data_IF_297279652640
#
_entry.id   IF_297279652640
#
_cell.length_a   1.000
_cell.length_b   1.000
_cell.length_c   1.000
_cell.angle_alpha   90.00
_cell.angle_beta   90.00
_cell.angle_gamma   90.00
#
_symmetry.space_group_name_H-M   'P 1'
#
loop_
_entity.id
_entity.type
_entity.pdbx_description
1 polymer ?
#
# COMPACT_ATOMS: atom_id res chain seq x y z
N UNK A 1 -10.96 -2.38 37.66
CA UNK A 1 -9.72 -1.50 37.35
C UNK A 1 -8.42 -2.64 36.93
N UNK A 2 -8.64 -4.00 36.68
CA UNK A 2 -7.75 -5.25 36.43
C UNK A 2 -7.32 -5.01 34.94
N UNK A 3 -8.57 -5.00 33.96
CA UNK A 3 -8.69 -4.65 32.64
C UNK A 3 -7.38 -4.26 31.79
N UNK A 4 -7.14 -3.34 32.52
CA UNK A 4 -6.82 -1.97 32.16
C UNK A 4 -5.22 -1.87 32.26
N UNK A 5 -4.54 -2.75 32.93
CA UNK A 5 -3.00 -3.00 33.21
C UNK A 5 -2.79 -4.03 32.29
N UNK A 6 -3.44 -5.29 32.43
CA UNK A 6 -3.51 -5.92 31.37
C UNK A 6 -3.30 -6.20 29.88
N UNK A 7 -3.81 -5.05 29.42
CA UNK A 7 -4.10 -4.46 27.64
C UNK A 7 -2.42 -3.62 27.66
N UNK A 8 -2.03 -3.18 28.69
CA UNK A 8 -1.02 -1.99 28.33
C UNK A 8 0.47 -2.99 28.34
N UNK A 9 0.31 -3.64 29.29
CA UNK A 9 1.11 -4.81 29.47
C UNK A 9 1.50 -5.91 28.26
N UNK A 10 -0.06 -5.77 27.41
CA UNK A 10 0.55 -6.75 26.37
C UNK A 10 0.71 -6.06 24.62
N UNK A 11 0.47 -4.80 25.03
CA UNK A 11 1.04 -3.62 23.89
C UNK A 11 2.34 -3.90 23.77
N UNK A 12 3.22 -4.01 25.16
CA UNK A 12 4.53 -3.04 25.36
C UNK A 12 5.26 -4.72 24.69
N UNK A 13 4.49 -5.66 25.20
CA UNK A 13 5.08 -6.85 24.86
C UNK A 13 5.01 -6.96 23.17
N UNK A 14 4.06 -6.80 22.56
CA UNK A 14 3.69 -6.89 21.30
C UNK A 14 5.03 -5.81 20.06
N UNK A 15 5.05 -4.73 20.77
CA UNK A 15 6.04 -3.97 20.22
C UNK A 15 7.73 -4.16 20.49
N UNK A 16 8.52 -4.53 21.73
CA UNK A 16 9.58 -5.10 22.12
C UNK A 16 9.83 -6.33 21.02
N UNK A 17 8.58 -7.10 20.89
CA UNK A 17 8.72 -8.54 20.72
C UNK A 17 9.01 -7.99 18.89
N UNK A 18 7.83 -7.27 18.34
CA UNK A 18 8.13 -6.68 17.05
C UNK A 18 9.57 -6.21 16.68
N UNK A 19 10.02 -5.45 17.70
CA UNK A 19 11.31 -4.86 17.28
C UNK A 19 12.28 -5.36 17.15
N UNK A 20 12.68 -6.44 17.98
CA UNK A 20 13.10 -7.34 18.43
C UNK A 20 13.84 -8.44 16.95
N UNK A 21 12.58 -8.64 16.72
CA UNK A 21 12.32 -9.87 15.62
C UNK A 21 12.68 -9.08 14.39
N UNK A 22 12.84 -7.60 14.14
CA UNK A 22 12.80 -6.89 13.01
C UNK A 22 14.43 -7.03 12.96
N UNK A 23 15.23 -6.29 14.23
CA UNK A 23 16.62 -6.69 14.24
C UNK A 23 17.49 -7.71 14.02
N UNK A 24 16.61 -8.73 14.48
CA UNK A 24 17.16 -10.58 14.18
C UNK A 24 16.69 -10.51 12.81
N UNK A 25 15.80 -10.41 11.85
CA UNK A 25 15.49 -10.47 10.64
C UNK A 25 16.88 -9.52 9.79
N UNK A 26 16.72 -8.73 10.22
CA UNK A 26 17.96 -7.50 9.38
C UNK A 26 19.43 -8.24 9.42
N UNK A 27 19.59 -9.09 10.29
CA UNK A 27 20.99 -9.46 10.62
C UNK A 27 21.19 -10.75 9.86
N UNK A 28 20.01 -11.60 8.88
CA UNK A 28 20.14 -12.51 8.33
C UNK A 28 19.20 -12.39 6.89
N UNK A 29 18.82 -10.78 6.97
CA UNK A 29 17.94 -11.08 5.35
C UNK A 29 18.66 -11.15 3.90
N UNK A 30 17.93 -11.97 3.29
CA UNK A 30 18.16 -11.77 1.59
C UNK A 30 16.93 -11.26 1.08
N UNK A 31 17.29 -9.91 0.74
CA UNK A 31 16.69 -8.38 0.05
C UNK A 31 16.31 -7.52 1.22
N UNK A 32 15.69 -6.76 0.83
CA UNK A 32 15.23 -5.38 1.29
C UNK A 32 13.66 -5.81 2.57
N UNK A 33 14.11 -5.25 3.55
CA UNK A 33 14.04 -5.19 5.00
C UNK A 33 13.15 -3.59 5.31
N UNK A 34 12.19 -3.69 5.71
CA UNK A 34 11.47 -2.40 5.96
C UNK A 34 9.75 -2.57 6.91
N UNK A 35 9.62 -1.39 7.52
CA UNK A 35 8.18 -1.48 7.93
C UNK A 35 7.62 -0.44 7.92
N UNK A 36 6.25 -0.69 7.90
CA UNK A 36 5.33 0.54 7.32
C UNK A 36 4.77 1.35 8.78
N UNK A 37 4.65 2.71 8.67
CA UNK A 37 3.72 3.00 10.31
C UNK A 37 2.66 3.91 8.91
N UNK A 38 1.53 3.77 9.94
CA UNK A 38 0.09 4.01 9.53
C UNK A 38 -0.05 5.57 10.64
N UNK A 39 -0.47 6.80 9.59
CA UNK A 39 -0.56 7.68 10.05
C UNK A 39 -2.35 7.74 11.03
N UNK A 40 -2.26 7.89 12.03
CA UNK A 40 -3.74 7.17 12.68
C UNK A 40 -4.11 8.87 13.55
N UNK A 41 -5.10 9.41 13.38
CA UNK A 41 -5.89 10.26 14.38
C UNK A 41 -7.40 9.85 14.47
N UNK A 42 -7.69 9.64 15.57
CA UNK A 42 -8.59 9.15 16.27
C UNK A 42 -9.63 10.66 17.22
N UNK A 43 -10.46 11.17 16.59
CA UNK A 43 -11.69 11.94 17.16
C UNK A 43 -12.14 11.27 18.56
N UNK A 44 -11.89 11.74 19.97
CA UNK A 44 -12.67 10.94 21.03
C UNK A 44 -13.52 12.18 21.25
N UNK A 45 -15.26 11.22 21.55
CA UNK A 45 -16.22 12.21 22.23
C UNK A 45 -15.49 13.05 23.44
N UNK A 46 -16.15 14.11 23.89
CA UNK A 46 -15.66 14.72 24.76
C UNK A 46 -13.78 14.48 25.45
N UNK A 47 -13.12 14.44 24.68
CA UNK A 47 -11.40 14.64 24.78
C UNK A 47 -10.85 14.88 23.77
N UNK A 48 -9.21 15.38 23.68
CA UNK A 48 -8.21 15.80 22.54
C UNK A 48 -8.37 14.52 21.76
N UNK A 49 -7.83 14.82 20.35
CA UNK A 49 -7.82 14.08 19.62
C UNK A 49 -6.25 13.26 19.75
N UNK A 50 -6.57 12.20 20.14
CA UNK A 50 -5.11 11.13 19.78
C UNK A 50 -4.91 10.59 18.44
N UNK A 51 -3.22 11.21 18.51
CA UNK A 51 -2.78 10.51 17.09
C UNK A 51 -1.07 10.22 17.49
N UNK A 52 -0.61 9.61 16.61
CA UNK A 52 0.62 8.78 16.72
C UNK A 52 1.54 9.26 15.45
N UNK A 53 0.94 10.86 14.91
CA UNK A 53 1.96 11.43 14.33
C UNK A 53 3.06 12.07 15.02
N UNK A 54 3.06 12.42 16.19
CA UNK A 54 4.09 13.11 17.12
C UNK A 54 5.39 11.88 17.08
N UNK A 55 5.42 10.62 16.61
CA UNK A 55 6.21 9.90 16.78
C UNK A 55 6.62 9.67 15.07
N UNK A 56 6.26 10.23 14.31
CA UNK A 56 6.78 9.92 13.00
C UNK A 56 8.23 10.13 12.66
N UNK A 57 8.47 10.93 13.12
CA UNK A 57 10.29 11.05 12.56
C UNK A 57 11.08 9.95 13.53
N UNK A 58 10.63 9.41 15.07
CA UNK A 58 10.79 8.52 15.58
C UNK A 58 10.79 7.39 15.10
N UNK A 59 10.01 7.20 14.73
CA UNK A 59 9.72 5.70 13.99
C UNK A 59 10.04 5.23 12.59
N UNK A 60 10.65 6.58 12.23
CA UNK A 60 11.79 6.20 10.90
C UNK A 60 12.66 5.87 11.58
N UNK A 61 13.13 6.82 12.29
CA UNK A 61 14.77 6.89 12.98
C UNK A 61 15.33 5.38 13.30
N UNK A 62 13.94 4.56 14.12
CA UNK A 62 13.77 3.30 14.75
C UNK A 62 14.15 2.23 13.95
N UNK A 63 13.29 2.57 12.71
CA UNK A 63 13.41 1.40 11.64
C UNK A 63 15.02 1.86 11.01
N UNK A 64 15.61 2.67 10.36
CA UNK A 64 16.93 2.62 10.23
C UNK A 64 18.00 2.03 11.58
N UNK A 65 17.78 2.29 12.66
CA UNK A 65 18.49 2.14 13.70
C UNK A 65 18.31 0.48 13.92
N UNK A 66 17.28 -0.16 13.34
CA UNK A 66 16.89 -1.81 13.71
C UNK A 66 17.24 -2.69 12.39
N UNK A 67 17.95 -1.55 11.38
CA UNK A 67 18.94 -2.38 10.12
C UNK A 67 17.80 -2.40 8.77
N UNK A 68 16.47 -1.89 9.11
CA UNK A 68 15.40 -1.68 8.00
C UNK A 68 16.73 -0.87 6.53
N UNK A 69 16.61 -1.35 5.65
CA UNK A 69 16.81 -0.62 4.32
C UNK A 69 15.48 0.80 4.10
N UNK A 70 14.54 0.98 4.24
CA UNK A 70 13.69 1.61 4.39
C UNK A 70 12.42 1.78 5.35
N UNK A 71 12.00 3.11 5.53
CA UNK A 71 10.99 2.98 6.26
C UNK A 71 9.06 3.59 5.30
N UNK A 72 8.07 2.97 5.43
CA UNK A 72 7.15 4.07 4.60
C UNK A 72 6.09 4.46 5.79
N UNK A 73 5.59 5.46 5.71
CA UNK A 73 4.63 5.75 6.17
C UNK A 73 3.32 6.19 5.23
N UNK A 74 2.67 6.21 6.04
CA UNK A 74 0.98 5.64 4.99
C UNK A 74 -0.10 6.45 5.78
N UNK A 75 -0.69 6.87 5.03
CA UNK A 75 -2.39 7.00 5.51
C UNK A 75 -2.94 5.86 6.26
N UNK A 76 -4.02 6.17 7.12
CA UNK A 76 -4.77 4.75 6.87
C UNK A 76 -5.81 5.09 6.54
N UNK A 77 -7.47 4.10 6.20
CA UNK A 77 -8.21 3.77 5.28
C UNK A 77 -9.36 3.20 5.80
N UNK A 78 -10.35 3.54 5.73
CA UNK A 78 -11.60 2.86 6.42
C UNK A 78 -11.84 1.44 5.95
N UNK A 79 -12.83 0.41 6.74
CA UNK A 79 -13.34 -0.73 5.94
C UNK A 79 -14.03 -0.30 4.23
N UNK A 80 -13.85 0.53 3.61
CA UNK A 80 -14.36 0.71 2.35
C UNK A 80 -13.17 1.27 1.48
N UNK A 81 -12.36 1.34 1.93
CA UNK A 81 -10.43 2.10 1.08
C UNK A 81 -10.92 2.80 1.44
N UNK A 82 -11.49 3.76 1.77
CA UNK A 82 -11.68 5.23 1.18
C UNK A 82 -10.54 6.16 2.61
N UNK A 83 -9.55 6.89 1.80
CA UNK A 83 -8.60 7.53 2.87
C UNK A 83 -9.33 8.36 4.13
N UNK A 84 -8.83 8.23 5.76
CA UNK A 84 -9.58 8.91 6.84
C UNK A 84 -8.54 10.24 6.85
N UNK A 85 -9.47 10.91 6.54
CA UNK A 85 -8.90 12.55 6.92
C UNK A 85 -8.26 13.08 8.12
N UNK A 86 -7.11 13.71 8.33
CA UNK A 86 -6.47 14.18 8.98
C UNK A 86 -7.17 15.60 9.37
N UNK A 87 -6.75 16.20 10.50
CA UNK A 87 -6.96 17.32 10.77
C UNK A 87 -5.65 18.03 10.48
N UNK A 88 -6.31 19.97 10.28
CA UNK A 88 -5.07 20.59 9.77
C UNK A 88 -4.35 20.33 10.96
N UNK A 89 -4.21 20.51 12.03
CA UNK A 89 -2.95 20.32 12.83
C UNK A 89 -2.21 19.15 12.89
N UNK A 90 -2.62 17.98 12.48
CA UNK A 90 -1.84 16.65 12.26
C UNK A 90 -1.38 16.77 10.67
N UNK A 91 -1.61 17.54 9.76
CA UNK A 91 -1.46 17.59 8.78
C UNK A 91 0.24 18.49 8.57
N UNK A 92 -0.43 19.48 9.30
CA UNK A 92 0.78 20.68 9.71
C UNK A 92 2.03 19.80 10.68
N UNK A 93 2.10 18.90 11.00
CA UNK A 93 2.63 17.98 11.94
C UNK A 93 3.62 17.09 11.68
N UNK A 94 3.22 16.67 10.31
CA UNK A 94 3.57 15.24 9.14
C UNK A 94 4.58 16.53 8.36
N UNK A 95 3.70 17.80 8.15
CA UNK A 95 4.77 18.85 6.71
C UNK A 95 5.51 19.40 7.74
N UNK A 96 5.49 19.37 8.75
CA UNK A 96 6.77 19.91 10.04
C UNK A 96 8.04 18.73 10.48
N UNK A 97 7.39 17.49 10.54
CA UNK A 97 8.63 16.58 10.08
C UNK A 97 9.56 15.77 8.72
N UNK A 98 8.52 16.56 7.65
CA UNK A 98 9.26 15.90 6.34
C UNK A 98 10.14 16.20 6.09
N UNK A 99 11.12 17.48 6.44
CA UNK A 99 12.76 18.04 6.07
C UNK A 99 13.33 16.63 7.24
N UNK A 100 13.15 16.73 8.01
CA UNK A 100 13.28 15.46 9.40
C UNK A 100 13.81 14.01 8.83
N UNK A 101 12.90 13.74 8.11
CA UNK A 101 12.52 12.67 7.65
C UNK A 101 13.37 12.08 6.45
N UNK A 102 13.24 13.48 5.14
CA UNK A 102 13.86 13.54 4.09
C UNK A 102 15.37 13.13 4.75
N UNK A 103 16.32 14.15 5.55
CA UNK A 103 17.60 14.18 6.16
C UNK A 103 17.70 12.34 6.78
N UNK A 104 17.15 11.75 7.05
CA UNK A 104 17.57 10.48 7.20
C UNK A 104 18.04 9.93 5.55
N UNK A 105 17.70 9.72 4.74
CA UNK A 105 17.65 9.06 3.97
C UNK A 105 19.02 8.81 3.51
N UNK A 106 20.00 7.83 3.08
CA UNK A 106 21.24 7.23 2.94
C UNK A 106 21.28 6.49 2.06
N UNK A 107 22.38 6.22 1.21
CA UNK A 107 21.92 5.13 0.04
C UNK A 107 21.65 3.49 0.49
N UNK A 108 21.81 3.07 1.78
CA UNK A 108 21.76 2.27 2.46
C UNK A 108 19.86 2.32 3.33
N UNK A 109 19.37 3.32 3.55
CA UNK A 109 17.93 3.53 4.03
C UNK A 109 17.48 4.88 2.71
N UNK A 110 16.17 4.33 3.05
CA UNK A 110 15.44 5.18 2.39
C UNK A 110 14.04 5.30 3.20
N UNK A 111 13.37 6.94 3.40
CA UNK A 111 12.18 7.17 3.82
C UNK A 111 11.01 7.33 2.54
N UNK A 112 10.15 6.22 2.67
CA UNK A 112 9.66 6.53 1.45
C UNK A 112 7.53 6.88 1.59
N UNK A 113 6.85 7.21 1.00
CA UNK A 113 5.45 7.50 1.18
C UNK A 113 4.37 7.15 -0.03
N UNK A 114 3.60 6.27 -0.24
CA UNK A 114 2.45 6.59 -1.21
C UNK A 114 2.42 8.00 -1.35
N UNK A 115 1.65 8.20 -2.69
CA UNK A 115 0.94 8.96 -3.40
C UNK A 115 0.02 9.45 -2.55
N UNK A 116 -0.78 8.70 -2.22
CA UNK A 116 -1.78 8.80 -0.81
C UNK A 116 -1.96 9.70 -0.18
N UNK A 117 -0.53 9.50 0.71
CA UNK A 117 -0.18 10.81 1.41
C UNK A 117 -0.16 11.88 0.98
N UNK A 118 0.19 12.51 -0.64
CA UNK A 118 0.15 13.88 -1.04
C UNK A 118 -1.48 14.38 -0.78
N UNK A 119 -1.97 13.47 -1.44
CA UNK A 119 -3.76 13.60 -1.62
C UNK A 119 -4.47 13.86 -0.13
N UNK A 120 -3.79 13.32 1.14
CA UNK A 120 -4.04 13.02 2.04
C UNK A 120 -3.74 14.89 2.51
N UNK A 121 -2.44 15.31 2.26
CA UNK A 121 -1.92 16.41 3.03
C UNK A 121 -2.57 17.41 1.80
N UNK A 122 -2.71 17.33 1.07
CA UNK A 122 -3.11 18.85 0.33
C UNK A 122 -4.61 18.88 0.12
N UNK A 123 -5.57 17.58 0.90
CA UNK A 123 -6.67 18.01 1.11
C UNK A 123 -6.76 17.89 -1.24
N UNK A 124 -6.66 17.20 -1.58
CA UNK A 124 -6.70 17.21 -3.09
C UNK A 124 -7.05 15.47 -3.61
N UNK A 125 -7.82 14.91 -3.03
CA UNK A 125 -8.50 13.81 -3.50
C UNK A 125 -8.51 13.41 -4.86
N UNK A 126 -7.95 12.63 -5.48
CA UNK A 126 -7.91 12.53 -6.85
C UNK A 126 -9.50 12.11 -7.00
N UNK A 127 -9.79 12.82 -8.22
CA UNK A 127 -11.05 12.03 -8.80
C UNK A 127 -10.32 11.10 -9.79
N UNK A 128 -10.76 10.03 -9.40
CA UNK A 128 -10.37 9.22 -10.58
C UNK A 128 -11.32 8.61 -10.87
N UNK A 129 -11.89 9.29 -12.38
CA UNK A 129 -13.36 8.75 -12.83
C UNK A 129 -12.23 7.19 -13.53
N UNK A 130 -12.83 5.95 -13.51
CA UNK A 130 -13.10 4.83 -14.54
C UNK A 130 -13.24 4.85 -15.81
N UNK A 131 -12.84 5.89 -16.52
CA UNK A 131 -13.57 5.58 -18.22
C UNK A 131 -13.37 4.65 -18.91
N UNK A 132 -12.47 3.19 -18.19
CA UNK A 132 -11.75 2.14 -18.82
C UNK A 132 -13.34 1.25 -18.28
N UNK A 133 -13.52 0.29 -19.39
CA UNK A 133 -14.07 -0.90 -19.15
C UNK A 133 -13.84 -2.31 -18.87
N UNK A 134 -12.10 -2.81 -18.42
CA UNK A 134 -11.18 -3.20 -18.52
C UNK A 134 -10.58 -2.86 -17.53
N UNK A 135 -10.04 -4.36 -16.88
CA UNK A 135 -9.05 -3.90 -15.63
C UNK A 135 -7.68 -4.70 -16.16
N UNK A 136 -6.88 -3.41 -16.70
CA UNK A 136 -5.28 -4.94 -17.25
C UNK A 136 -4.83 -5.16 -16.05
N UNK A 137 -4.31 -4.43 -14.78
CA UNK A 137 -3.81 -5.10 -13.64
C UNK A 137 -4.37 -6.38 -13.19
N UNK A 138 -5.60 -6.82 -13.36
CA UNK A 138 -6.23 -8.28 -12.88
C UNK A 138 -5.61 -9.20 -13.97
N UNK A 139 -4.62 -9.03 -15.21
CA UNK A 139 -4.00 -9.97 -15.73
C UNK A 139 -2.62 -10.13 -15.77
N UNK A 140 -2.42 -9.20 -14.99
CA UNK A 140 -0.66 -9.20 -14.56
C UNK A 140 -0.58 -9.28 -12.78
N UNK A 141 -1.61 -9.99 -12.18
CA UNK A 141 -1.55 -10.41 -10.73
C UNK A 141 -2.82 -11.17 -10.43
N UNK A 142 -2.64 -11.46 -9.33
CA UNK A 142 -4.23 -12.29 -8.32
C UNK A 142 -3.90 -12.11 -7.20
N UNK A 143 -4.49 -12.29 -6.00
CA UNK A 143 -4.95 -12.62 -4.78
C UNK A 143 -5.13 -13.67 -4.18
N UNK A 144 -4.02 -14.69 -3.41
CA UNK A 144 -4.50 -15.89 -2.87
C UNK A 144 -4.23 -16.00 -1.66
N UNK A 145 -5.17 -16.22 -1.15
CA UNK A 145 -5.50 -16.31 0.39
C UNK A 145 -5.38 -17.61 1.18
N UNK A 146 -5.76 -18.27 2.30
CA UNK A 146 -6.23 -19.32 2.90
C UNK A 146 -7.45 -19.73 2.32
N UNK A 147 -8.76 -18.92 2.10
CA UNK A 147 -9.98 -18.50 1.89
C UNK A 147 -10.87 -19.10 0.63
N UNK A 148 -9.24 -18.74 -0.52
CA UNK A 148 -9.87 -18.71 -2.21
C UNK A 148 -8.82 -17.77 -3.18
N UNK A 149 -8.65 -17.81 -4.12
CA UNK A 149 -7.81 -16.90 -5.14
C UNK A 149 -8.74 -15.92 -5.23
N UNK A 150 -8.59 -14.75 -5.60
CA UNK A 150 -9.23 -13.44 -5.96
C UNK A 150 -8.91 -12.47 -7.03
N UNK A 151 -9.61 -12.15 -8.04
CA UNK A 151 -8.66 -11.15 -8.95
C UNK A 151 -7.86 -10.16 -8.80
N UNK A 152 -8.17 -9.61 -7.51
CA UNK A 152 -7.33 -8.20 -6.57
C UNK A 152 -7.87 -7.95 -5.27
N UNK A 153 -6.92 -7.09 -4.20
CA UNK A 153 -7.37 -7.25 -2.84
C UNK A 153 -8.55 -6.77 -2.57
N UNK A 154 -8.95 -5.63 -3.42
CA UNK A 154 -10.62 -5.43 -2.78
C UNK A 154 -11.73 -6.14 -3.08
N UNK A 155 -11.72 -7.27 -3.72
CA UNK A 155 -12.76 -8.01 -3.87
C UNK A 155 -12.31 -9.45 -3.15
N UNK A 156 -11.22 -9.50 -2.30
CA UNK A 156 -10.88 -10.68 -1.20
C UNK A 156 -11.97 -10.32 -0.42
N UNK A 157 -12.24 -12.07 -0.37
CA UNK A 157 -12.95 -12.67 0.56
C UNK A 157 -14.63 -12.44 0.29
N UNK A 158 -15.40 -11.94 -1.19
CA UNK A 158 -16.67 -11.93 -1.44
C UNK A 158 -16.57 -13.18 -2.41
N UNK A 159 -17.81 -13.88 -1.90
CA UNK A 159 -17.69 -15.42 -2.75
C UNK A 159 -17.91 -15.62 -3.98
N UNK A 160 -18.79 -13.87 -4.59
CA UNK A 160 -19.22 -14.29 -6.00
C UNK A 160 -17.98 -13.83 -6.38
N UNK A 161 -16.80 -13.32 -6.14
CA UNK A 161 -15.23 -13.05 -6.70
C UNK A 161 -14.39 -13.63 -6.91
N UNK A 162 -14.61 -15.23 -5.98
CA UNK A 162 -13.54 -16.26 -5.96
C UNK A 162 -13.51 -16.92 -7.32
N UNK A 163 -12.00 -17.15 -7.56
CA UNK A 163 -11.63 -17.43 -8.72
C UNK A 163 -11.23 -19.15 -8.77
N UNK A 164 -10.95 -19.51 -7.77
CA UNK A 164 -9.83 -20.24 -6.89
C UNK A 164 -9.91 -20.22 -5.79
N UNK A 165 -9.18 -21.79 -5.56
CA UNK A 165 -8.58 -22.61 -4.10
C UNK A 165 -7.32 -22.41 -4.30
N UNK A 166 -6.78 -22.57 -3.03
CA UNK A 166 -5.13 -22.98 -2.74
C UNK A 166 -4.59 -24.31 -3.08
N UNK A 167 -5.68 -25.32 -3.53
CA UNK A 167 -5.82 -26.34 -3.49
C UNK A 167 -5.27 -26.71 -5.06
N UNK A 168 -5.66 -25.81 -6.21
CA UNK A 168 -5.39 -26.03 -7.39
C UNK A 168 -3.74 -25.42 -7.52
N UNK A 169 -2.89 -25.79 -8.74
CA UNK A 169 -1.20 -25.81 -8.92
C UNK A 169 -1.31 -24.36 -9.83
N UNK A 170 -1.01 -23.63 -9.44
CA UNK A 170 -1.12 -22.32 -9.63
C UNK A 170 -0.50 -21.99 -11.35
N UNK A 171 0.33 -23.40 -11.94
CA UNK A 171 0.11 -22.96 -13.07
C UNK A 171 -1.42 -23.51 -13.88
N UNK A 172 -2.40 -24.69 -13.65
CA UNK A 172 -3.47 -24.65 -14.50
C UNK A 172 -4.42 -23.54 -13.23
N UNK A 173 -4.40 -22.69 -12.48
CA UNK A 173 -5.26 -21.84 -12.10
C UNK A 173 -4.82 -20.57 -13.14
N UNK A 174 -3.57 -20.05 -13.45
CA UNK A 174 -3.32 -19.07 -14.23
C UNK A 174 -3.60 -18.97 -15.70
N UNK A 175 -3.83 -20.08 -15.87
CA UNK A 175 -3.95 -20.46 -17.42
C UNK A 175 -5.37 -21.17 -17.47
N UNK A 176 -6.13 -21.13 -16.64
CA UNK A 176 -7.43 -21.31 -16.04
C UNK A 176 -8.73 -20.69 -17.21
N UNK A 177 -9.76 -20.83 -17.55
CA UNK A 177 -10.67 -20.67 -18.02
C UNK A 177 -11.64 -19.66 -17.63
N UNK A 178 -11.67 -19.75 -16.03
CA UNK A 178 -12.45 -19.13 -15.28
C UNK A 178 -11.63 -17.75 -14.91
N UNK A 179 -10.50 -17.89 -14.66
CA UNK A 179 -9.91 -16.64 -14.27
C UNK A 179 -9.64 -15.48 -15.46
N UNK A 180 -9.46 -16.23 -17.14
CA UNK A 180 -9.69 -15.78 -17.96
C UNK A 180 -10.95 -14.43 -18.09
N UNK A 181 -11.80 -15.54 -17.98
CA UNK A 181 -13.70 -15.07 -18.10
C UNK A 181 -13.67 -13.75 -16.62
N UNK A 182 -13.44 -14.69 -15.39
CA UNK A 182 -13.52 -13.32 -13.99
C UNK A 182 -12.40 -11.94 -14.77
N UNK A 183 -11.30 -11.93 -15.49
CA UNK A 183 -11.08 -11.03 -15.90
C UNK A 183 -11.05 -10.03 -16.82
N UNK A 184 -11.68 -10.58 -17.94
CA UNK A 184 -12.86 -9.98 -18.88
C UNK A 184 -13.86 -9.30 -18.32
N UNK A 185 -14.82 -9.80 -17.13
CA UNK A 185 -16.04 -9.56 -16.58
C UNK A 185 -15.66 -8.47 -15.91
N UNK A 186 -14.37 -7.97 -15.05
CA UNK A 186 -14.45 -6.92 -14.60
C UNK A 186 -14.64 -5.63 -15.13
N UNK A 187 -15.27 -5.04 -14.65
CA UNK A 187 -15.66 -3.68 -15.77
C UNK A 187 -15.70 -2.05 -14.29
N UNK A 188 -14.29 -1.57 -14.33
CA UNK A 188 -13.69 -0.81 -13.22
C UNK A 188 -15.13 -0.03 -13.53
N UNK A 189 -15.34 1.10 -14.63
CA UNK A 189 -16.51 1.78 -14.13
C UNK A 189 -17.60 1.66 -13.63
N UNK A 190 -17.90 0.68 -13.63
CA UNK A 190 -19.49 0.09 -12.80
C UNK A 190 -19.09 -0.38 -11.40
N UNK A 191 -17.65 -0.99 -11.35
CA UNK A 191 -17.79 -1.86 -10.43
C UNK A 191 -16.81 -1.53 -9.53
N UNK A 192 -16.19 -0.36 -9.81
CA UNK A 192 -15.07 0.22 -8.59
C UNK A 192 -15.15 1.63 -8.64
N UNK A 193 -16.19 2.33 -7.66
CA UNK A 193 -16.14 3.28 -7.58
C UNK A 193 -15.46 4.14 -6.23
N UNK A 194 -14.23 3.44 -5.66
CA UNK A 194 -13.29 3.58 -4.74
C UNK A 194 -12.60 4.31 -5.40
N UNK A 195 -11.30 4.76 -4.34
CA UNK A 195 -9.87 4.98 -4.81
C UNK A 195 -9.35 3.41 -5.21
N UNK A 196 -8.56 3.44 -6.84
CA UNK A 196 -7.46 2.42 -6.83
C UNK A 196 -6.18 2.25 -6.98
N UNK A 197 -5.63 2.10 -6.22
CA UNK A 197 -3.93 2.05 -6.23
C UNK A 197 -3.79 1.82 -7.81
N UNK A 198 -4.45 1.11 -8.61
CA UNK A 198 -3.97 0.69 -9.99
C UNK A 198 -4.63 1.30 -10.95
N UNK A 199 -5.37 2.56 -10.52
CA UNK A 199 -5.65 3.55 -11.29
C UNK A 199 -4.63 4.09 -12.71
N UNK A 200 -3.64 4.64 -12.56
CA UNK A 200 -2.73 4.89 -13.47
C UNK A 200 -1.74 3.94 -13.80
N UNK A 201 -1.33 3.10 -12.97
CA UNK A 201 -1.08 1.31 -13.85
C UNK A 201 -1.84 0.75 -14.85
N UNK A 202 -3.24 1.29 -14.86
CA UNK A 202 -4.38 0.84 -15.70
C UNK A 202 -4.09 1.74 -16.81
N UNK A 203 -4.11 2.88 -16.86
CA UNK A 203 -4.43 4.25 -17.60
C UNK A 203 -2.56 4.05 -18.74
N UNK A 204 -1.54 3.34 -17.64
CA UNK A 204 -0.29 3.31 -18.42
C UNK A 204 -0.68 2.07 -19.33
N UNK A 205 -1.00 1.21 -18.81
CA UNK A 205 -1.17 -0.46 -19.23
C UNK A 205 -2.09 -0.19 -20.68
N UNK A 206 -3.63 0.57 -20.79
CA UNK A 206 -4.18 0.96 -21.50
C UNK A 206 -3.41 1.34 -23.14
N UNK A 207 -2.60 2.59 -22.18
CA UNK A 207 -1.09 3.32 -23.19
C UNK A 207 -0.96 2.28 -24.07
N UNK A 208 0.04 1.39 -23.62
CA UNK A 208 1.16 0.59 -24.12
C UNK A 208 0.07 -0.38 -25.02
N UNK A 209 -1.19 -1.00 -24.59
CA UNK A 209 -1.51 -1.82 -25.23
C UNK A 209 -2.18 -1.49 -26.56
N UNK A 210 -2.81 -0.16 -26.67
CA UNK A 210 -3.21 0.79 -27.52
C UNK A 210 -2.12 1.26 -28.87
N UNK A 211 -0.86 1.45 -28.18
CA UNK A 211 0.22 2.33 -29.23
C UNK A 211 0.59 0.42 -29.77
N UNK A 212 0.33 -0.26 -28.86
CA UNK A 212 1.37 -1.45 -29.45
C UNK A 212 0.25 -1.89 -30.97
N UNK A 213 -1.00 -2.27 -30.55
CA UNK A 213 -2.09 -1.86 -31.59
C UNK A 213 -2.43 -1.19 -32.76
N UNK A 214 -1.34 0.33 -32.29
CA UNK A 214 -1.10 1.06 -33.76
C UNK A 214 0.03 0.94 -34.19
N UNK A 215 0.88 0.06 -33.58
CA UNK A 215 2.42 -0.40 -34.05
C UNK A 215 3.40 0.27 -33.87
N UNK A 216 2.73 1.17 -32.75
CA UNK A 216 3.94 2.28 -32.29
C UNK A 216 4.39 1.36 -30.66
N UNK A 217 5.59 1.55 -30.60
CA UNK A 217 6.26 0.74 -29.54
C UNK A 217 6.69 2.04 -28.67
N UNK A 218 6.06 1.79 -27.27
CA UNK A 218 6.09 2.85 -26.19
C UNK A 218 7.39 1.95 -25.08
N UNK A 219 7.53 0.91 -25.29
CA UNK A 219 8.65 0.34 -24.32
C UNK A 219 10.15 1.27 -24.15
N UNK A 220 10.70 1.48 -25.51
CA UNK A 220 11.65 2.26 -25.24
C UNK A 220 11.89 3.62 -24.56
N UNK A 221 10.91 3.97 -24.51
CA UNK A 221 10.44 5.47 -23.80
C UNK A 221 10.29 5.25 -22.51
N UNK A 222 9.80 4.22 -21.90
CA UNK A 222 9.62 3.96 -20.42
C UNK A 222 11.09 3.81 -19.87
N UNK A 223 12.31 3.02 -20.06
CA UNK A 223 13.43 2.78 -19.91
C UNK A 223 14.11 3.83 -19.17
N UNK A 224 14.07 5.37 -19.61
CA UNK A 224 14.84 6.67 -19.50
C UNK A 224 13.94 7.10 -18.50
N UNK A 225 13.93 6.45 -17.01
CA UNK A 225 13.79 7.00 -15.78
C UNK A 225 15.64 6.94 -15.15
N UNK A 226 15.93 7.44 -14.73
CA UNK A 226 17.02 7.46 -13.97
C UNK A 226 16.61 6.16 -12.86
N UNK A 227 17.76 5.12 -12.36
CA UNK A 227 17.49 4.67 -11.17
C UNK A 227 17.10 5.34 -10.35
N UNK A 228 15.87 4.93 -10.26
CA UNK A 228 15.10 6.05 -8.75
C UNK A 228 15.44 4.91 -7.82
N UNK A 229 15.73 5.66 -6.46
CA UNK A 229 16.39 4.53 -5.64
C UNK A 229 15.07 3.82 -5.11
N UNK A 230 13.65 3.57 -5.63
CA UNK A 230 12.71 3.18 -5.10
C UNK A 230 13.14 1.92 -5.02
N UNK A 231 13.13 1.45 -3.33
CA UNK A 231 13.53 0.51 -3.30
C UNK A 231 12.54 -0.63 -4.12
N UNK A 232 11.15 -0.89 -4.08
CA UNK A 232 10.64 -1.55 -4.70
C UNK A 232 10.70 -1.66 -6.31
N UNK A 233 12.09 -1.44 -6.65
CA UNK A 233 11.96 -1.41 -8.43
C UNK A 233 13.75 -2.12 -8.37
#
# INVERSE_FOLDING_TARGET
MSSFTGSIISLVNSFSKTTANIETLAKVKKGILGYSFLLIERNLPNARPKTNVQELFVAAKLARDLGCDYFEYKPAVDAHHNLIPLSINTKSEIVRQTPLLEALNTNEFQVISPKSTDYLLTNKFPNQPKDYQTCPSVELRTVVTPKGIYPCPYKRGHENEKIGSIEINFKDYWNSTARVEKAKSINPKKTCPFYCIRHESNLLLHLLANGHEQGINLLPYMIRTPQTNDVFI
#
